data_IF_851355866710
#
_entry.id   IF_851355866710
#
_cell.length_a   1.000
_cell.length_b   1.000
_cell.length_c   1.000
_cell.angle_alpha   90.00
_cell.angle_beta   90.00
_cell.angle_gamma   90.00
#
_symmetry.space_group_name_H-M   'P 1'
#
loop_
_entity.id
_entity.type
_entity.pdbx_description
1 polymer ?
#
# COMPACT_ATOMS: atom_id res chain seq x y z
N UNK A 1 3.64 -1.50 -15.02
CA UNK A 1 4.60 -0.10 -15.17
C UNK A 1 4.96 -0.44 -13.73
N UNK A 2 5.63 0.15 -13.66
CA UNK A 2 6.15 -0.05 -12.40
C UNK A 2 5.82 1.12 -11.02
N UNK A 3 5.31 0.59 -9.82
CA UNK A 3 4.72 1.70 -8.57
C UNK A 3 5.64 1.55 -7.13
N UNK A 4 5.60 2.62 -5.89
CA UNK A 4 5.96 2.70 -5.17
C UNK A 4 4.66 2.78 -4.01
N UNK A 5 4.97 1.71 -3.09
CA UNK A 5 3.44 1.85 -2.50
C UNK A 5 3.90 1.42 -0.86
N UNK A 6 3.66 1.86 0.00
CA UNK A 6 4.39 2.24 1.45
C UNK A 6 2.86 1.66 2.61
N UNK A 7 2.81 0.91 3.62
CA UNK A 7 2.31 0.70 4.73
C UNK A 7 2.98 1.54 5.86
N UNK A 8 2.30 2.96 5.69
CA UNK A 8 2.32 3.77 7.01
C UNK A 8 1.59 2.93 8.42
N UNK A 9 2.99 2.27 9.67
CA UNK A 9 1.82 1.65 10.28
C UNK A 9 2.48 2.39 11.77
N UNK A 10 1.84 2.23 12.82
CA UNK A 10 1.74 2.94 14.26
C UNK A 10 1.69 1.27 15.20
N UNK A 11 2.45 1.45 16.29
CA UNK A 11 2.36 0.00 16.72
C UNK A 11 2.17 0.70 18.41
N UNK A 12 1.20 0.45 18.65
CA UNK A 12 1.08 1.01 20.22
C UNK A 12 1.10 -0.57 21.60
N UNK A 13 1.82 -0.94 22.58
CA UNK A 13 1.28 -1.88 23.14
C UNK A 13 1.64 -3.02 22.12
N UNK A 14 2.30 -3.15 21.35
CA UNK A 14 2.48 -4.49 20.34
C UNK A 14 1.23 -4.49 19.61
N UNK A 15 0.13 -3.61 19.31
CA UNK A 15 -0.96 -3.85 18.46
C UNK A 15 -0.24 -2.54 17.68
N UNK A 16 -0.63 -3.11 16.05
CA UNK A 16 -0.35 -2.66 15.13
C UNK A 16 -1.65 -1.92 14.35
N UNK A 17 -1.37 -0.84 13.46
CA UNK A 17 -2.71 0.20 13.21
C UNK A 17 -2.58 0.29 11.86
N UNK A 18 -3.11 0.23 11.06
CA UNK A 18 -2.83 0.79 9.71
C UNK A 18 -2.85 2.34 9.13
N UNK A 19 -2.73 3.14 8.87
CA UNK A 19 -3.44 4.52 8.03
C UNK A 19 -3.69 4.01 6.73
N UNK A 20 -4.46 4.50 6.37
CA UNK A 20 -5.29 3.75 5.30
C UNK A 20 -5.93 5.62 4.38
N UNK A 21 -5.57 5.54 3.27
CA UNK A 21 -6.41 6.77 2.73
C UNK A 21 -7.49 6.70 1.89
N UNK A 22 -8.77 7.22 2.21
CA UNK A 22 -9.58 7.34 1.24
C UNK A 22 -9.64 8.14 -0.18
N UNK A 23 -9.52 7.71 -1.30
CA UNK A 23 -9.24 8.37 -2.70
C UNK A 23 -10.36 9.49 -2.95
N UNK A 24 -9.65 10.60 -3.09
CA UNK A 24 -10.71 11.48 -3.32
C UNK A 24 -11.31 11.13 -4.99
N UNK A 25 -13.23 12.20 -4.61
CA UNK A 25 -13.56 11.32 -5.64
C UNK A 25 -13.58 12.01 -7.24
N UNK A 26 -12.50 13.21 -6.65
CA UNK A 26 -12.09 13.76 -8.09
C UNK A 26 -10.77 13.04 -8.71
N UNK A 27 -10.55 11.60 -8.41
CA UNK A 27 -9.78 11.01 -9.20
C UNK A 27 -9.83 10.41 -10.27
N UNK A 28 -9.30 10.11 -11.86
CA UNK A 28 -9.85 9.51 -12.96
C UNK A 28 -9.89 8.12 -12.71
N UNK A 29 -9.20 7.88 -11.65
CA UNK A 29 -9.31 5.85 -11.53
C UNK A 29 -9.48 5.86 -10.14
N UNK A 30 -10.69 4.77 -10.08
CA UNK A 30 -10.89 3.96 -8.48
C UNK A 30 -11.57 5.26 -7.51
N UNK A 31 -12.16 6.20 -7.64
CA UNK A 31 -12.90 7.51 -6.78
C UNK A 31 -12.79 6.84 -5.47
N UNK A 32 -13.16 7.84 -4.49
CA UNK A 32 -13.88 7.34 -3.24
C UNK A 32 -13.22 5.71 -2.37
N UNK A 33 -12.50 4.88 -3.36
CA UNK A 33 -11.61 3.78 -2.87
C UNK A 33 -10.71 3.80 -1.64
N UNK A 34 -10.73 2.90 -0.68
CA UNK A 34 -9.53 3.31 -0.11
C UNK A 34 -8.62 2.16 -0.66
N UNK A 35 -7.25 3.29 -0.17
CA UNK A 35 -5.63 3.17 -0.99
C UNK A 35 -5.10 3.13 0.53
N UNK A 36 -3.69 2.91 0.26
CA UNK A 36 -2.45 2.66 0.85
C UNK A 36 -2.30 4.43 2.01
N UNK A 37 -1.71 4.95 2.71
CA UNK A 37 -1.41 6.34 3.20
C UNK A 37 -0.51 6.57 2.18
N UNK A 38 0.67 6.22 1.33
CA UNK A 38 1.42 6.72 -0.06
C UNK A 38 1.27 5.24 -0.68
N UNK A 39 0.92 5.84 -1.91
CA UNK A 39 1.26 5.14 -3.33
C UNK A 39 1.31 5.97 -4.58
N UNK A 40 2.34 5.68 -5.49
CA UNK A 40 2.50 6.41 -6.85
C UNK A 40 3.35 5.26 -7.91
N UNK A 41 2.78 5.89 -8.83
CA UNK A 41 3.78 5.25 -10.13
C UNK A 41 5.30 5.79 -9.61
N UNK A 42 5.80 4.87 -10.80
CA UNK A 42 7.70 5.28 -10.44
C UNK A 42 7.66 5.53 -12.10
N UNK A 43 7.79 7.30 -11.67
CA UNK A 43 8.42 7.95 -13.02
C UNK A 43 10.00 7.55 -13.66
N UNK A 44 10.41 7.07 -14.70
CA UNK A 44 11.42 6.80 -15.40
C UNK A 44 12.79 7.88 -15.31
N UNK A 45 13.65 7.81 -14.72
CA UNK A 45 14.47 8.38 -14.58
C UNK A 45 15.13 8.85 -12.49
N UNK A 46 14.27 7.92 -12.36
CA UNK A 46 13.71 8.02 -10.29
C UNK A 46 13.80 7.44 -9.61
N UNK A 47 14.70 7.49 -8.70
CA UNK A 47 14.65 6.09 -7.86
C UNK A 47 13.36 5.65 -7.27
N UNK A 48 13.13 4.35 -6.48
CA UNK A 48 12.23 4.21 -5.62
C UNK A 48 12.34 5.09 -4.48
N UNK A 49 13.15 5.12 -3.98
CA UNK A 49 13.47 5.90 -2.52
C UNK A 49 13.49 7.73 -2.72
N UNK A 50 13.30 7.68 -4.10
CA UNK A 50 13.03 9.06 -4.25
C UNK A 50 11.94 9.30 -4.69
N UNK A 51 11.87 8.77 -5.23
CA UNK A 51 10.24 8.58 -5.49
C UNK A 51 9.30 8.90 -4.41
N UNK A 52 9.69 7.63 -3.53
CA UNK A 52 8.41 7.53 -2.40
C UNK A 52 8.77 8.46 -1.20
N UNK A 53 10.07 9.36 -1.17
CA UNK A 53 10.00 10.01 -0.71
C UNK A 53 8.99 11.84 -0.62
N UNK A 54 9.28 12.08 -2.27
CA UNK A 54 8.38 12.37 -2.80
C UNK A 54 6.76 12.54 -2.55
N UNK A 55 6.44 11.33 -3.19
CA UNK A 55 4.65 11.13 -2.55
C UNK A 55 4.50 11.05 -1.17
N UNK A 56 5.37 10.83 -0.39
CA UNK A 56 5.45 10.77 1.51
C UNK A 56 4.34 12.31 1.42
N UNK A 57 5.27 13.12 0.74
CA UNK A 57 5.06 14.36 0.88
C UNK A 57 3.97 15.03 0.80
N UNK A 58 3.79 14.90 -0.75
CA UNK A 58 2.63 15.39 -1.58
C UNK A 58 1.16 14.30 -0.88
N UNK A 59 0.96 13.00 -0.84
CA UNK A 59 -0.08 13.03 -0.99
C UNK A 59 -0.37 12.49 1.38
N UNK A 60 0.89 12.45 2.12
CA UNK A 60 0.24 12.49 3.43
C UNK A 60 0.71 12.72 4.27
N UNK A 61 2.01 14.39 3.73
CA UNK A 61 2.35 15.18 4.57
C UNK A 61 3.72 15.06 5.42
N UNK A 62 4.09 13.48 4.75
CA UNK A 62 5.19 13.25 5.74
C UNK A 62 6.28 13.77 4.99
N UNK A 63 7.09 14.84 6.26
CA UNK A 63 8.59 14.86 6.06
C UNK A 63 9.50 14.00 5.49
N UNK A 64 10.47 14.52 4.89
CA UNK A 64 12.06 13.78 4.20
C UNK A 64 12.42 12.95 5.50
N UNK A 65 12.57 13.49 6.59
CA UNK A 65 12.94 12.94 7.64
C UNK A 65 12.28 11.95 8.33
N UNK A 66 11.03 11.79 8.58
CA UNK A 66 10.64 10.46 8.77
C UNK A 66 10.29 9.67 7.29
N UNK A 67 10.30 9.93 5.93
CA UNK A 67 10.57 9.23 4.91
C UNK A 67 11.44 8.55 4.57
N UNK A 68 12.41 9.18 4.94
CA UNK A 68 13.80 7.88 4.87
C UNK A 68 13.55 7.18 5.98
N UNK A 69 13.21 6.83 6.61
CA UNK A 69 13.63 5.63 7.42
C UNK A 69 12.14 4.43 7.40
N UNK A 70 11.93 4.66 6.06
CA UNK A 70 11.09 4.05 5.45
C UNK A 70 11.72 2.40 4.76
N UNK A 71 11.68 1.26 5.04
CA UNK A 71 12.48 0.19 4.84
C UNK A 71 11.87 -0.64 3.28
N UNK A 72 12.71 -0.53 2.44
CA UNK A 72 12.00 -1.84 1.44
C UNK A 72 12.10 -2.78 1.51
N UNK A 73 10.84 -4.01 1.55
CA UNK A 73 10.68 -5.18 2.36
C UNK A 73 9.98 -6.18 1.21
N UNK A 74 10.52 -5.27 0.00
CA UNK A 74 9.61 -6.68 -1.80
C UNK A 74 9.37 -5.96 -2.40
N UNK A 75 8.65 -7.09 -2.91
CA UNK A 75 7.64 -6.14 -4.27
C UNK A 75 6.85 -7.18 -4.25
N UNK A 76 5.36 -6.86 -4.91
CA UNK A 76 4.39 -7.52 -5.46
C UNK A 76 4.34 -7.15 -6.81
N UNK A 77 4.09 -8.44 -7.89
CA UNK A 77 3.66 -8.77 -9.38
C UNK A 77 2.53 -9.11 -9.37
N UNK A 78 1.78 -8.45 -10.01
CA UNK A 78 0.82 -9.26 -10.77
C UNK A 78 0.33 -8.84 -12.59
N UNK A 79 -0.54 -9.55 -12.99
CA UNK A 79 -0.98 -9.44 -14.58
C UNK A 79 -2.26 -9.37 -14.63
N UNK A 80 -2.97 -8.80 -15.41
CA UNK A 80 -4.29 -8.40 -15.39
C UNK A 80 -4.72 -7.98 -16.61
N UNK A 81 -5.80 -8.60 -17.18
CA UNK A 81 -6.31 -8.02 -18.58
C UNK A 81 -7.67 -7.90 -18.50
N UNK A 82 -7.77 -6.38 -18.56
CA UNK A 82 -9.02 -5.27 -19.05
C UNK A 82 -9.20 -5.31 -20.21
N UNK A 83 -10.32 -6.16 -20.87
CA UNK A 83 -11.13 -6.29 -21.77
C UNK A 83 -10.10 -6.14 -23.54
N UNK A 84 -9.06 -4.84 -23.18
CA UNK A 84 -8.57 -4.43 -24.53
C UNK A 84 -7.06 -3.61 -24.06
N UNK A 85 -6.83 -3.89 -22.38
CA UNK A 85 -5.37 -3.73 -21.69
C UNK A 85 -5.04 -4.49 -21.15
N UNK A 86 -3.41 -4.93 -21.74
CA UNK A 86 -2.64 -5.73 -20.25
C UNK A 86 -1.79 -4.95 -19.74
N UNK A 87 -1.96 -5.25 -18.46
CA UNK A 87 -1.48 -4.60 -17.12
C UNK A 87 -0.53 -5.68 -16.90
N UNK A 88 0.86 -5.40 -16.84
CA UNK A 88 1.99 -5.99 -15.92
C UNK A 88 2.32 -4.97 -15.19
N UNK A 89 2.02 -5.39 -14.05
CA UNK A 89 2.21 -4.03 -12.55
C UNK A 89 3.47 -4.77 -11.67
N UNK A 90 4.32 -4.24 -11.05
CA UNK A 90 5.35 -4.28 -10.30
C UNK A 90 5.78 -3.47 -9.41
N UNK A 91 5.07 -3.72 -7.89
CA UNK A 91 4.60 -2.72 -7.03
C UNK A 91 5.95 -3.01 -6.10
N UNK A 92 6.60 -2.07 -5.76
CA UNK A 92 7.47 -1.73 -4.89
C UNK A 92 7.38 -1.69 -2.93
N UNK A 93 6.72 -2.62 -2.59
CA UNK A 93 6.73 -2.35 -1.15
C UNK A 93 7.65 -1.84 -0.01
N UNK A 94 7.34 -0.69 0.59
CA UNK A 94 8.26 -0.24 1.79
C UNK A 94 6.87 -0.13 3.16
N UNK A 95 7.24 -0.22 4.31
CA UNK A 95 7.21 -0.40 5.36
C UNK A 95 7.64 0.79 6.03
N UNK A 96 6.85 1.71 6.59
CA UNK A 96 7.15 2.99 7.79
C UNK A 96 6.91 2.77 8.62
N UNK A 97 7.08 2.60 10.20
CA UNK A 97 6.65 2.61 11.42
C UNK A 97 6.95 4.37 11.85
N UNK A 98 5.60 4.70 11.77
CA UNK A 98 5.51 6.11 12.62
C UNK A 98 4.81 6.54 13.76
N UNK A 99 5.74 7.75 14.02
CA UNK A 99 5.02 7.93 15.48
C UNK A 99 3.98 7.94 16.09
N UNK A 100 3.55 8.13 17.05
CA UNK A 100 2.26 7.13 17.60
C UNK A 100 1.12 8.57 17.28
N UNK A 101 1.75 9.73 17.53
CA UNK A 101 1.16 11.18 17.49
C UNK A 101 0.98 11.37 16.15
N UNK A 102 1.66 10.72 15.18
CA UNK A 102 1.44 11.25 13.71
C UNK A 102 0.21 11.51 13.09
N UNK A 103 -0.18 12.36 12.17
CA UNK A 103 -1.60 12.59 12.00
C UNK A 103 -1.37 13.38 10.23
N UNK A 104 -1.63 12.15 9.66
CA UNK A 104 -1.02 12.47 8.09
C UNK A 104 -2.48 13.58 7.43
N UNK A 105 -1.54 14.70 6.84
CA UNK A 105 -2.34 15.64 5.96
C UNK A 105 -1.76 15.56 4.26
N UNK A 106 -3.23 15.46 3.95
CA UNK A 106 -2.94 15.68 2.34
C UNK A 106 -2.62 16.90 2.03
N UNK A 107 -1.94 16.82 0.85
CA UNK A 107 -1.35 18.39 0.68
C UNK A 107 -1.63 18.40 -1.19
N UNK A 108 -1.62 17.68 -1.76
CA UNK A 108 -2.29 17.76 -3.04
C UNK A 108 -3.38 17.61 -3.77
N UNK A 109 -4.63 17.24 -2.88
CA UNK A 109 -6.00 16.87 -3.18
C UNK A 109 -5.97 15.66 -3.52
N UNK A 110 -5.30 14.64 -3.73
CA UNK A 110 -5.30 13.46 -4.29
C UNK A 110 -6.30 12.45 -3.21
N UNK A 111 -6.35 12.99 -2.00
CA UNK A 111 -6.98 12.13 -0.97
C UNK A 111 -8.28 12.66 -0.40
N UNK A 112 -9.43 12.05 -0.08
CA UNK A 112 -10.42 13.14 0.71
C UNK A 112 -10.02 12.76 2.29
N UNK A 113 -9.44 11.48 2.43
CA UNK A 113 -9.77 11.57 4.30
C UNK A 113 -8.50 10.41 4.92
N UNK A 114 -7.98 10.33 5.59
CA UNK A 114 -7.22 8.90 6.54
C UNK A 114 -8.18 8.32 7.45
N UNK A 115 -8.22 7.39 7.95
CA UNK A 115 -7.89 6.38 8.92
C UNK A 115 -6.76 5.77 9.25
N UNK A 116 -7.04 5.87 10.91
CA UNK A 116 -6.34 4.54 11.19
C UNK A 116 -6.75 3.43 11.66
N UNK A 117 -6.39 2.27 11.22
CA UNK A 117 -7.81 1.08 11.46
C UNK A 117 -6.43 -0.47 11.81
N UNK A 118 -6.95 -1.06 13.15
CA UNK A 118 -6.44 -1.63 13.36
C UNK A 118 -5.87 -2.83 12.14
N UNK A 119 -4.72 -3.98 12.05
CA UNK A 119 -4.39 -4.41 10.77
C UNK A 119 -5.46 -5.50 11.15
N UNK A 120 -5.71 -6.20 11.59
CA UNK A 120 -6.82 -7.30 11.93
C UNK A 120 -8.02 -6.89 11.65
N UNK A 121 -8.94 -5.76 11.48
CA UNK A 121 -9.62 -4.96 10.74
C UNK A 121 -9.46 -4.97 9.53
N UNK A 122 -8.79 -3.85 9.08
CA UNK A 122 -7.88 -3.96 7.94
C UNK A 122 -7.85 -5.74 6.60
N UNK A 123 -7.69 -6.60 7.37
CA UNK A 123 -7.25 -7.55 7.03
C UNK A 123 -9.24 -8.46 6.80
N UNK A 124 -9.88 -8.31 7.92
CA UNK A 124 -11.71 -8.97 7.17
C UNK A 124 -11.97 -7.54 6.25
N UNK A 125 -11.56 -6.22 6.00
CA UNK A 125 -12.20 -5.61 4.98
C UNK A 125 -12.14 -5.96 3.69
N UNK A 126 -10.89 -6.23 3.73
CA UNK A 126 -10.16 -6.89 2.24
C UNK A 126 -10.91 -8.46 1.94
N UNK A 127 -10.96 -9.02 2.97
CA UNK A 127 -11.58 -10.46 3.15
C UNK A 127 -13.12 -10.46 2.46
N UNK A 128 -13.71 -9.68 2.78
CA UNK A 128 -15.69 -9.33 3.22
C UNK A 128 -16.11 -8.33 1.84
N UNK A 129 -15.66 -7.63 1.79
CA UNK A 129 -15.37 -6.32 1.03
C UNK A 129 -14.69 -5.92 -0.38
N UNK A 130 -15.16 -4.82 -0.88
CA UNK A 130 -14.20 -4.61 -2.50
C UNK A 130 -14.54 -3.29 -2.28
N UNK A 131 -13.71 -2.50 -0.92
CA UNK A 131 -13.81 -1.41 -0.96
C UNK A 131 -12.39 -0.46 -1.36
N UNK A 132 -11.28 -1.65 -1.20
CA UNK A 132 -9.92 -1.39 -1.48
C UNK A 132 -10.02 -1.31 -3.12
N UNK A 133 -8.93 -0.58 -3.17
CA UNK A 133 -8.83 -0.17 -4.72
C UNK A 133 -7.59 -1.76 -4.74
N UNK A 134 -7.90 -2.28 -5.81
CA UNK A 134 -7.28 -4.09 -5.75
C UNK A 134 -6.07 -4.24 -5.68
N UNK A 135 -5.07 -3.29 -6.43
CA UNK A 135 -3.22 -3.62 -6.01
C UNK A 135 -3.28 -3.12 -4.70
N UNK A 136 -4.10 -1.95 -4.11
CA UNK A 136 -3.72 -1.66 -2.49
C UNK A 136 -3.70 -3.22 -1.64
N UNK A 137 -5.04 -3.74 -2.09
CA UNK A 137 -5.03 -5.13 -1.55
C UNK A 137 -3.94 -5.66 -1.34
N UNK A 138 -3.50 -6.21 -2.53
CA UNK A 138 -2.11 -7.09 -2.12
C UNK A 138 -0.92 -7.08 -1.96
N UNK A 139 -0.49 -5.70 -1.82
CA UNK A 139 0.34 -4.83 -1.00
C UNK A 139 0.36 -5.29 0.80
N UNK A 140 -1.16 -4.95 1.24
CA UNK A 140 -1.65 -4.94 2.49
C UNK A 140 -1.38 -6.67 2.77
N UNK A 141 -1.70 -7.28 1.94
CA UNK A 141 -1.81 -9.10 2.14
C UNK A 141 -0.47 -9.58 2.29
N UNK A 142 0.65 -8.57 1.14
CA UNK A 142 2.03 -8.91 1.35
C UNK A 142 2.48 -8.79 3.53
N UNK A 143 1.80 -7.08 3.37
CA UNK A 143 2.25 -7.01 5.07
C UNK A 143 1.91 -7.84 5.82
N UNK A 144 0.46 -8.53 5.72
CA UNK A 144 0.23 -9.52 6.90
C UNK A 144 0.80 -10.39 6.72
N UNK A 145 1.66 -11.33 5.60
CA UNK A 145 2.28 -12.40 5.35
C UNK A 145 3.69 -11.97 6.32
N UNK A 146 4.14 -11.20 6.33
CA UNK A 146 5.71 -10.52 6.47
C UNK A 146 5.28 -10.01 8.04
N UNK A 147 4.29 -9.34 8.58
CA UNK A 147 4.07 -9.31 10.09
C UNK A 147 3.21 -10.30 10.86
N UNK A 148 3.06 -11.02 10.37
CA UNK A 148 2.66 -12.90 11.11
C UNK A 148 1.45 -12.69 11.25
N UNK A 149 0.31 -11.94 10.51
CA UNK A 149 -1.27 -12.22 10.62
C UNK A 149 -2.07 -13.29 9.64
N UNK A 150 -1.05 -13.48 8.52
CA UNK A 150 -1.33 -14.65 7.67
C UNK A 150 -0.02 -15.37 8.01
N UNK A 151 -1.06 -16.50 8.27
CA UNK A 151 -0.08 -18.34 9.30
C UNK A 151 0.20 -19.39 7.91
N UNK A 152 1.00 -20.08 7.90
CA UNK A 152 0.84 -21.25 7.15
C UNK A 152 -0.23 -22.45 7.19
N UNK A 153 -0.17 -22.10 8.94
CA UNK A 153 -1.84 -22.85 9.19
C UNK A 153 -2.60 -22.65 8.11
N UNK A 154 -2.61 -21.26 7.57
CA UNK A 154 -3.83 -20.88 6.87
C UNK A 154 -4.49 -21.34 5.54
N UNK A 155 -6.10 -22.38 5.57
CA UNK A 155 -6.13 -22.46 4.17
C UNK A 155 -5.73 -21.83 3.35
N UNK A 156 -5.31 -22.31 1.73
CA UNK A 156 -4.43 -21.96 0.80
C UNK A 156 -3.34 -20.86 1.02
N UNK A 157 -2.80 -20.73 1.92
CA UNK A 157 -1.76 -20.10 2.27
C UNK A 157 -0.64 -19.64 1.51
N UNK A 158 -0.27 -20.89 0.45
CA UNK A 158 0.73 -21.29 -0.45
C UNK A 158 0.44 -20.59 -1.96
N UNK A 159 -0.94 -20.85 -2.02
CA UNK A 159 -1.44 -20.19 -3.53
C UNK A 159 -1.71 -18.62 -3.32
N UNK A 160 -2.14 -18.27 -1.98
CA UNK A 160 -1.85 -16.82 -1.74
C UNK A 160 -1.13 -16.36 -1.64
N UNK A 161 0.25 -17.08 -1.21
CA UNK A 161 1.36 -16.47 -1.47
C UNK A 161 2.20 -16.36 -2.69
N UNK A 162 2.16 -17.32 -3.25
CA UNK A 162 2.83 -17.38 -5.07
C UNK A 162 1.94 -16.20 -5.94
N UNK A 163 0.42 -16.07 -5.58
CA UNK A 163 -0.15 -15.28 -5.95
C UNK A 163 0.30 -13.76 -6.33
N UNK A 164 1.13 -13.77 -5.12
CA UNK A 164 1.63 -12.30 -5.48
C UNK A 164 2.64 -11.72 -5.79
N UNK A 165 3.21 -13.15 -6.55
CA UNK A 165 4.04 -12.82 -7.26
C UNK A 165 4.05 -13.77 -8.66
N UNK A 166 2.96 -13.26 -9.40
CA UNK A 166 2.83 -13.81 -10.19
C UNK A 166 3.11 -13.07 -11.53
N UNK A 167 3.14 -11.46 -11.37
CA UNK A 167 3.66 -11.15 -12.68
C UNK A 167 5.28 -10.96 -13.17
N UNK A 168 5.43 -11.02 -14.70
CA UNK A 168 6.57 -10.83 -15.43
C UNK A 168 7.10 -9.58 -14.76
N UNK A 169 8.21 -9.85 -14.13
CA UNK A 169 8.63 -8.87 -13.30
C UNK A 169 10.36 -8.25 -14.69
N UNK A 170 10.39 -8.65 -15.86
CA UNK A 170 11.37 -8.65 -16.83
C UNK A 170 10.93 -7.33 -17.68
#
# INVERSE_FOLDING_TARGET
>A
GYGVHMNGYVERDGQKSLWIGKRSLTKSTYPGMLDHLVAGGLPHGISCGDNLVKECEEEAGISKVIADRAIAVGAVSYMDIDQYCFKRDVLFCYDLKLPEDFVPINQDGEVESFKLIPVAQVANVIRETSFFKANCSLVIIDFLFRHGFIRPESSGYLDLYRSLRNGDCS
#
